data_IF_497701180208
#
_entry.id   IF_497701180208
#
_cell.length_a   1.000
_cell.length_b   1.000
_cell.length_c   1.000
_cell.angle_alpha   90.00
_cell.angle_beta   90.00
_cell.angle_gamma   90.00
#
_symmetry.space_group_name_H-M   'P 1'
#
loop_
_entity.id
_entity.type
_entity.pdbx_description
1 polymer ?
#
# COMPACT_ATOMS: atom_id res chain seq x y z
N UNK A 1 7.87 -2.05 -16.67
CA UNK A 1 6.71 -1.08 -17.18
C UNK A 1 6.37 0.16 -16.11
N UNK A 2 7.17 0.69 -15.81
CA UNK A 2 6.69 1.68 -14.68
C UNK A 2 5.95 3.41 -15.47
N UNK A 3 5.76 2.78 -16.66
CA UNK A 3 4.65 4.04 -17.26
C UNK A 3 3.45 3.96 -17.16
N UNK A 4 2.66 2.70 -16.85
CA UNK A 4 1.33 1.92 -16.90
C UNK A 4 1.26 2.71 -15.11
N UNK A 5 1.62 2.68 -14.39
CA UNK A 5 1.62 3.00 -12.86
C UNK A 5 0.81 4.40 -12.86
N UNK A 6 1.73 5.45 -13.41
CA UNK A 6 1.25 6.73 -13.37
C UNK A 6 0.22 7.39 -14.36
N UNK A 7 -0.45 6.61 -14.94
CA UNK A 7 -1.59 7.17 -15.83
C UNK A 7 -2.80 6.99 -15.57
N UNK A 8 -2.71 6.34 -14.36
CA UNK A 8 -4.21 5.81 -13.60
C UNK A 8 -4.43 6.62 -12.51
N UNK A 9 -3.76 8.04 -12.17
CA UNK A 9 -3.63 8.59 -11.14
C UNK A 9 -5.52 9.41 -10.97
N UNK A 10 -5.74 9.37 -12.23
CA UNK A 10 -7.66 10.11 -12.46
C UNK A 10 -8.29 8.81 -11.83
N UNK A 11 -8.77 8.38 -10.72
CA UNK A 11 -9.56 7.05 -10.65
C UNK A 11 -11.13 8.01 -10.26
N UNK A 12 -12.16 7.22 -10.67
CA UNK A 12 -13.35 7.97 -10.17
C UNK A 12 -13.62 7.41 -9.04
N UNK A 13 -13.61 7.95 -8.19
CA UNK A 13 -14.44 7.62 -6.62
C UNK A 13 -15.43 7.16 -6.75
N UNK A 14 -15.84 6.27 -6.56
CA UNK A 14 -17.87 5.90 -6.26
C UNK A 14 -18.10 6.34 -4.60
N UNK A 15 -19.21 6.67 -4.54
CA UNK A 15 -19.91 6.98 -3.39
C UNK A 15 -20.06 5.84 -2.96
N UNK A 16 -19.55 5.64 -1.80
CA UNK A 16 -20.00 4.03 -0.82
C UNK A 16 -20.89 4.60 0.08
N UNK A 17 -21.72 3.68 0.59
CA UNK A 17 -23.06 3.92 1.51
C UNK A 17 -22.95 2.59 2.66
N UNK A 18 -22.31 3.33 3.85
CA UNK A 18 -23.14 1.96 5.07
C UNK A 18 -24.16 2.44 5.80
N UNK A 19 -24.70 1.16 7.13
CA UNK A 19 -25.12 1.48 7.86
C UNK A 19 -25.56 3.03 8.25
N UNK A 20 -24.42 3.70 8.65
CA UNK A 20 -24.34 5.15 9.06
C UNK A 20 -24.01 6.24 8.25
N UNK A 21 -23.37 5.86 7.50
CA UNK A 21 -23.24 6.83 6.67
C UNK A 21 -22.67 6.92 4.97
N UNK A 22 -22.85 7.88 4.37
CA UNK A 22 -23.05 7.37 2.93
C UNK A 22 -21.12 8.59 2.35
N UNK A 23 -20.45 8.23 1.83
CA UNK A 23 -19.32 8.42 1.96
C UNK A 23 -18.83 8.50 0.60
N UNK A 24 -17.22 9.51 0.28
CA UNK A 24 -16.71 9.40 -0.93
C UNK A 24 -15.07 9.82 -0.63
N UNK A 25 -14.63 9.07 0.46
CA UNK A 25 -13.27 9.09 0.83
C UNK A 25 -12.99 7.84 0.26
N UNK A 26 -11.78 8.36 -0.89
CA UNK A 26 -10.88 7.36 -1.03
C UNK A 26 -9.57 7.64 -1.38
N UNK A 27 -8.41 6.96 -0.94
CA UNK A 27 -6.86 7.65 -0.55
C UNK A 27 -6.05 6.60 -1.29
N UNK A 28 -4.61 7.61 -2.08
CA UNK A 28 -3.71 6.87 -2.47
C UNK A 28 -2.94 6.67 -1.27
N UNK A 29 -2.75 5.37 -1.37
CA UNK A 29 -1.67 4.66 0.36
C UNK A 29 -0.25 3.91 -0.83
N UNK A 30 0.31 4.34 -0.07
CA UNK A 30 1.58 4.13 -1.00
C UNK A 30 2.92 3.59 0.16
N UNK A 31 3.49 2.38 0.26
CA UNK A 31 4.82 1.91 1.36
C UNK A 31 5.44 1.63 0.18
N UNK A 32 6.81 1.00 0.94
CA UNK A 32 8.25 0.64 0.75
C UNK A 32 8.63 -0.47 1.21
N UNK A 33 9.36 -1.58 1.05
CA UNK A 33 9.75 -2.56 1.39
C UNK A 33 10.89 -1.95 1.90
N UNK A 34 11.61 -2.47 3.28
CA UNK A 34 12.57 -1.94 4.23
C UNK A 34 14.13 -2.00 2.92
N UNK A 35 14.55 -0.82 3.17
CA UNK A 35 15.64 -0.28 2.22
C UNK A 35 15.36 -0.29 1.10
N UNK A 36 14.06 -0.61 0.68
CA UNK A 36 13.73 -1.01 -1.07
C UNK A 36 13.89 -2.03 -1.42
N UNK A 37 14.33 -3.11 -0.98
CA UNK A 37 14.58 -4.43 -1.67
C UNK A 37 13.22 -4.98 -2.52
N UNK A 38 13.77 -5.35 -3.34
CA UNK A 38 12.89 -6.22 -4.45
C UNK A 38 12.58 -6.94 -3.32
N UNK A 39 11.72 -7.09 -2.89
CA UNK A 39 10.71 -8.81 -2.27
C UNK A 39 10.15 -9.34 -2.97
N UNK A 40 8.98 -7.95 -3.63
CA UNK A 40 8.09 -8.38 -3.83
C UNK A 40 7.75 -8.84 -5.60
N UNK A 41 7.98 -9.99 -5.44
CA UNK A 41 8.74 -10.43 -6.31
C UNK A 41 7.99 -12.32 -6.73
N UNK A 42 7.56 -12.88 -8.23
CA UNK A 42 7.02 -14.03 -8.40
C UNK A 42 6.10 -13.96 -6.92
N UNK A 43 6.11 -15.30 -6.43
CA UNK A 43 5.21 -15.86 -5.08
C UNK A 43 4.50 -14.96 -4.29
N UNK A 44 5.64 -13.92 -3.60
CA UNK A 44 5.61 -13.16 -2.45
C UNK A 44 4.60 -11.86 -3.42
N UNK A 45 5.09 -11.50 -4.35
CA UNK A 45 4.08 -10.59 -5.22
C UNK A 45 2.63 -11.31 -4.94
N UNK A 46 2.46 -12.31 -5.56
CA UNK A 46 0.75 -12.82 -5.63
C UNK A 46 0.34 -12.46 -4.46
N UNK A 47 0.86 -13.58 -3.43
CA UNK A 47 0.01 -13.64 -2.12
C UNK A 47 -0.08 -12.17 -1.56
N UNK A 48 0.96 -11.11 -1.13
CA UNK A 48 0.54 -9.66 -0.66
C UNK A 48 -0.83 -9.49 -1.78
N UNK A 49 -0.84 -9.25 -3.14
CA UNK A 49 -2.08 -8.47 -3.79
C UNK A 49 -3.35 -9.69 -3.17
N UNK A 50 -3.10 -10.95 -2.97
CA UNK A 50 -4.06 -11.80 -2.75
C UNK A 50 -4.59 -11.40 -1.17
N UNK A 51 -3.74 -11.05 0.11
CA UNK A 51 -4.02 -10.73 0.90
C UNK A 51 -4.83 -9.35 1.13
N UNK A 52 -4.78 -8.69 0.51
CA UNK A 52 -4.72 -7.08 0.20
C UNK A 52 -6.01 -6.92 -0.15
N UNK A 53 -6.37 -7.97 -1.29
CA UNK A 53 -7.88 -8.05 -1.73
C UNK A 53 -8.71 -8.67 -0.44
N UNK A 54 -8.01 -9.39 0.02
CA UNK A 54 -8.82 -10.25 0.94
C UNK A 54 -9.29 -9.46 2.40
N UNK A 55 -8.37 -8.71 2.86
CA UNK A 55 -7.94 -7.65 4.36
C UNK A 55 -9.31 -6.67 3.59
N UNK A 56 -9.37 -6.03 2.26
CA UNK A 56 -9.92 -4.95 1.88
C UNK A 56 -11.52 -5.34 2.05
N UNK A 57 -11.51 -6.40 1.45
CA UNK A 57 -13.15 -6.96 1.35
C UNK A 57 -13.95 -7.38 2.49
N UNK A 58 -12.91 -8.05 3.56
CA UNK A 58 -13.41 -8.47 4.67
C UNK A 58 -13.87 -7.01 5.89
N UNK A 59 -13.25 -6.22 5.23
CA UNK A 59 -13.42 -4.82 6.48
C UNK A 59 -14.45 -3.74 5.80
N UNK A 60 -14.73 -4.18 4.48
CA UNK A 60 -15.89 -3.65 3.80
C UNK A 60 -15.37 -2.23 3.07
N UNK A 61 -13.82 -2.00 2.97
CA UNK A 61 -13.01 -1.07 2.73
C UNK A 61 -12.72 -1.40 0.89
N UNK A 62 -14.23 -0.79 -0.42
CA UNK A 62 -13.66 -0.69 -1.66
C UNK A 62 -12.38 -0.60 -2.04
N UNK A 63 -12.01 -1.48 -2.84
CA UNK A 63 -10.42 -1.54 -3.52
C UNK A 63 -11.20 -0.80 -5.06
N UNK A 64 -10.24 0.44 -5.00
CA UNK A 64 -10.38 0.82 -6.52
C UNK A 64 -9.25 0.02 -7.27
N UNK A 65 -7.74 0.45 -6.53
CA UNK A 65 -6.80 0.15 -7.56
C UNK A 65 -5.74 -0.17 -6.58
N UNK A 66 -4.87 -1.35 -7.23
CA UNK A 66 -3.81 -1.99 -6.58
C UNK A 66 -2.59 -2.02 -7.34
N UNK A 67 -1.26 -2.01 -7.50
CA UNK A 67 -0.53 -2.46 -7.58
C UNK A 67 0.50 -2.86 -6.71
N UNK A 68 1.09 -3.67 -6.58
CA UNK A 68 2.28 -4.56 -5.94
C UNK A 68 3.61 -4.17 -6.95
N UNK A 69 4.30 -3.18 -6.59
CA UNK A 69 5.46 -3.25 -7.09
C UNK A 69 6.99 -3.78 -6.78
N UNK A 70 8.13 -4.48 -6.82
CA UNK A 70 9.03 -5.08 -6.05
C UNK A 70 9.31 -4.67 -4.67
N UNK A 71 9.24 -3.27 -4.99
CA UNK A 71 9.57 -2.58 -3.64
C UNK A 71 8.96 -1.95 -3.09
N UNK A 72 7.64 -1.53 -3.58
CA UNK A 72 6.54 -0.70 -2.98
C UNK A 72 4.84 -1.54 -3.21
N UNK A 73 4.51 -0.92 -2.33
CA UNK A 73 3.14 -1.28 -2.72
C UNK A 73 1.97 0.17 -3.10
N UNK A 74 1.15 0.32 -4.42
CA UNK A 74 0.15 1.63 -4.23
C UNK A 74 -1.03 1.11 -4.46
N UNK A 75 -1.98 1.95 -3.28
CA UNK A 75 -3.21 1.30 -3.20
C UNK A 75 -4.03 2.57 -3.34
N UNK A 76 -5.12 2.38 -3.82
CA UNK A 76 -6.27 3.76 -4.07
C UNK A 76 -7.62 2.39 -3.59
N UNK A 77 -7.66 3.48 -1.91
CA UNK A 77 -9.01 2.35 -1.50
C UNK A 77 -9.74 3.40 -0.77
N UNK A 78 -11.41 2.60 -0.82
CA UNK A 78 -12.23 3.56 0.11
C UNK A 78 -12.27 3.18 1.55
N UNK A 79 -11.79 4.73 2.21
CA UNK A 79 -11.81 3.97 3.63
C UNK A 79 -13.08 4.73 4.23
N UNK A 80 -14.35 4.37 5.09
CA UNK A 80 -15.00 5.23 5.95
C UNK A 80 -14.71 5.88 6.79
N UNK A 81 -15.60 6.91 6.88
CA UNK A 81 -14.61 8.38 8.16
C UNK A 81 -14.78 7.84 9.18
N UNK A 82 -15.23 6.78 10.13
CA UNK A 82 -14.98 6.56 11.51
C UNK A 82 -14.14 5.51 11.26
N UNK A 83 -13.31 5.37 9.94
CA UNK A 83 -12.03 4.40 10.50
C UNK A 83 -10.48 5.64 10.22
N UNK A 84 -9.56 5.53 11.65
CA UNK A 84 -8.71 7.23 10.88
C UNK A 84 -7.49 6.00 9.51
N UNK A 85 -7.45 6.83 9.12
CA UNK A 85 -6.89 5.96 7.87
C UNK A 85 -5.22 5.66 8.57
N UNK A 86 -4.59 6.32 9.24
CA UNK A 86 -3.33 5.47 9.89
C UNK A 86 -3.82 4.42 10.46
N UNK A 87 -4.94 4.00 10.96
CA UNK A 87 -5.16 2.39 11.80
C UNK A 87 -5.15 1.79 10.58
N UNK A 88 -5.74 2.19 9.54
CA UNK A 88 -6.00 1.81 8.03
C UNK A 88 -5.06 1.19 7.90
N UNK A 89 -3.38 1.75 7.23
CA UNK A 89 -2.67 1.25 7.52
C UNK A 89 -1.64 1.04 8.42
N UNK A 90 -2.13 1.19 9.51
CA UNK A 90 -0.52 0.28 10.63
C UNK A 90 -1.23 -0.91 10.34
N UNK A 91 -2.83 -1.58 9.98
CA UNK A 91 -3.64 -2.89 9.82
C UNK A 91 -2.84 -3.63 8.81
N UNK A 92 -3.14 -3.14 7.61
CA UNK A 92 -3.03 -3.41 6.63
C UNK A 92 -0.92 -3.91 6.16
N UNK A 93 -0.64 -2.81 6.50
CA UNK A 93 0.97 -2.60 7.00
C UNK A 93 1.31 -4.16 7.94
N UNK A 94 0.90 -3.96 8.66
CA UNK A 94 1.12 -5.14 9.99
C UNK A 94 1.00 -6.72 10.06
N UNK A 95 -0.14 -6.59 9.43
CA UNK A 95 -1.04 -8.21 9.24
C UNK A 95 -0.19 -8.73 7.65
N UNK A 96 0.18 -7.94 6.43
CA UNK A 96 0.67 -8.36 5.49
C UNK A 96 2.42 -8.49 5.87
N UNK A 97 2.76 -7.91 6.82
CA UNK A 97 4.16 -8.34 7.03
C UNK A 97 3.93 -9.72 8.05
N UNK A 98 3.66 -9.57 8.56
CA UNK A 98 3.61 -11.00 9.98
C UNK A 98 2.89 -12.42 8.35
N UNK A 99 1.84 -12.11 7.69
CA UNK A 99 1.36 -13.16 7.22
C UNK A 99 2.83 -13.55 6.03
N UNK A 100 3.06 -12.84 5.46
CA UNK A 100 4.70 -12.76 4.24
C UNK A 100 5.57 -13.45 5.19
N UNK A 101 6.11 -12.91 6.15
CA UNK A 101 7.16 -13.72 7.16
C UNK A 101 6.70 -15.27 7.31
N UNK A 102 5.82 -15.15 7.80
CA UNK A 102 5.20 -16.65 8.35
C UNK A 102 5.37 -17.80 6.92
N UNK A 103 4.21 -17.18 5.86
CA UNK A 103 4.35 -18.24 4.34
C UNK A 103 5.77 -17.78 3.97
N UNK A 104 6.48 -17.40 4.39
CA UNK A 104 8.09 -17.00 3.12
C UNK A 104 9.00 -16.84 4.57
N UNK A 105 9.15 -17.90 5.15
CA UNK A 105 10.52 -17.64 5.95
C UNK A 105 11.58 -17.14 6.09
N UNK A 106 12.20 -17.56 4.51
CA UNK A 106 13.27 -16.67 4.50
C UNK A 106 13.61 -15.54 4.50
N UNK A 107 11.94 -14.70 3.94
CA UNK A 107 12.25 -13.33 4.10
C UNK A 107 12.84 -12.51 5.40
N UNK A 108 13.09 -12.97 6.61
CA UNK A 108 13.73 -12.53 7.30
C UNK A 108 15.47 -12.65 7.39
N UNK A 109 16.06 -13.46 6.19
CA UNK A 109 17.38 -13.78 6.38
C UNK A 109 17.81 -12.49 5.12
N UNK A 110 17.28 -12.07 4.06
CA UNK A 110 17.20 -11.17 3.32
C UNK A 110 16.28 -9.64 3.64
N UNK A 111 16.18 -9.28 4.87
CA UNK A 111 15.65 -8.06 5.69
C UNK A 111 16.66 -8.00 6.78
N UNK A 112 18.04 -7.13 7.13
CA UNK A 112 18.32 -6.61 8.23
C UNK A 112 17.15 -6.78 9.03
N UNK A 113 17.24 -6.31 9.96
CA UNK A 113 16.45 -5.81 11.40
C UNK A 113 15.09 -6.46 11.68
N UNK A 114 14.97 -7.54 10.71
CA UNK A 114 13.71 -8.17 10.92
C UNK A 114 12.40 -7.45 10.73
N UNK A 115 12.16 -6.28 9.56
CA UNK A 115 11.01 -5.39 9.37
C UNK A 115 10.92 -5.57 7.87
N UNK A 116 9.70 -5.98 7.44
CA UNK A 116 9.22 -5.82 6.29
C UNK A 116 8.94 -4.67 5.10
N UNK A 117 8.44 -3.95 6.21
CA UNK A 117 8.13 -2.96 5.25
C UNK A 117 8.64 -1.26 6.21
N UNK A 118 9.22 -0.56 5.22
CA UNK A 118 9.94 0.64 5.86
C UNK A 118 9.11 1.37 7.41
N UNK A 119 9.48 2.43 7.88
CA UNK A 119 8.49 2.57 8.87
C UNK A 119 7.48 3.55 8.25
N UNK A 120 7.90 4.18 7.34
CA UNK A 120 7.08 5.78 6.49
C UNK A 120 5.98 5.44 5.81
N UNK A 121 5.29 5.89 5.49
CA UNK A 121 4.02 5.70 4.14
C UNK A 121 3.60 6.98 3.56
N UNK A 122 3.16 7.08 2.71
CA UNK A 122 2.40 8.21 1.84
C UNK A 122 0.95 7.83 1.80
N UNK A 123 0.25 8.95 2.72
CA UNK A 123 -1.54 9.00 2.13
C UNK A 123 -1.26 10.04 1.26
N UNK A 124 -2.78 10.40 0.65
CA UNK A 124 -3.12 11.39 -0.13
C UNK A 124 -5.06 11.31 -0.87
N UNK A 125 -5.50 12.06 -0.85
CA UNK A 125 -6.84 12.12 -1.32
C UNK A 125 -6.83 11.53 -2.34
N UNK A 126 -7.58 10.42 -3.23
CA UNK A 126 -8.13 10.23 -4.35
C UNK A 126 -8.70 11.64 -5.00
N UNK A 127 -8.16 11.72 -6.39
CA UNK A 127 -8.64 12.54 -7.56
C UNK A 127 -7.58 13.69 -7.77
N UNK A 128 -6.93 14.15 -6.70
CA UNK A 128 -6.06 15.45 -6.41
C UNK A 128 -4.87 15.45 -6.59
N UNK A 129 -4.19 14.10 -6.14
CA UNK A 129 -2.79 13.98 -6.37
C UNK A 129 -2.12 13.81 -7.85
N UNK A 130 -1.19 14.22 -7.82
CA UNK A 130 -0.56 14.09 -9.29
C UNK A 130 0.81 13.38 -9.30
N UNK A 131 0.86 12.35 -10.49
CA UNK A 131 1.88 11.73 -10.86
C UNK A 131 3.18 12.13 -9.60
N UNK A 132 3.40 13.47 -10.03
CA UNK A 132 4.89 14.32 -9.81
C UNK A 132 4.75 13.93 -8.26
N UNK A 133 3.87 14.18 -7.29
CA UNK A 133 3.96 14.33 -6.41
C UNK A 133 4.17 12.86 -5.51
N UNK A 134 3.74 11.91 -5.67
CA UNK A 134 3.67 10.36 -6.16
C UNK A 134 5.20 9.54 -6.07
N UNK A 135 5.62 10.72 -7.44
CA UNK A 135 6.75 10.01 -7.68
C UNK A 135 8.11 10.50 -6.65
N UNK A 136 7.80 11.75 -6.14
CA UNK A 136 8.49 12.72 -5.25
C UNK A 136 8.51 11.82 -3.99
N UNK A 137 7.80 11.48 -3.52
CA UNK A 137 7.66 10.54 -2.04
C UNK A 137 8.46 9.37 -2.15
N UNK A 138 8.26 8.20 -3.31
CA UNK A 138 8.98 7.48 -3.42
C UNK A 138 10.65 7.43 -4.03
N UNK A 139 10.80 8.25 -4.33
CA UNK A 139 12.45 8.81 -4.31
C UNK A 139 12.77 8.97 -2.60
N UNK A 140 12.12 9.77 -2.21
CA UNK A 140 12.44 10.35 -0.62
C UNK A 140 12.48 9.76 0.01
N UNK A 141 12.04 8.44 -0.34
CA UNK A 141 11.48 7.14 0.26
C UNK A 141 13.47 6.00 0.48
N UNK A 142 13.62 6.60 -0.56
CA UNK A 142 15.17 5.54 -1.61
C UNK A 142 16.45 6.43 -0.69
N UNK A 143 16.14 6.98 -0.23
CA UNK A 143 17.30 8.30 -0.04
C UNK A 143 17.52 8.07 1.57
N UNK A 144 16.54 8.10 2.12
CA UNK A 144 16.02 7.82 3.62
C UNK A 144 16.78 6.23 4.02
N UNK A 145 16.70 5.23 2.76
CA UNK A 145 17.13 4.31 3.15
C UNK A 145 18.55 4.29 2.84
N UNK A 146 18.92 4.81 1.59
CA UNK A 146 20.49 4.59 1.32
C UNK A 146 21.61 5.18 2.61
N UNK A 147 20.90 6.16 3.52
CA UNK A 147 21.83 6.52 4.52
C UNK A 147 22.38 5.94 5.81
N UNK A 148 21.71 4.45 5.63
CA UNK A 148 21.81 3.44 6.62
C UNK A 148 22.90 2.27 6.64
#
# INVERSE_FOLDING_TARGET
MKHTMWCSIYHVVDIVSNRNCVYQTAYHVIWCSTYRHDILTGLVAEEMGMMLDAMCAERGWPMISKEVQPDHVHLVVSIPPATAVADAVKILKGTTARRLFQRFPWLRSRLWGGHLWSPSYYVGTAGNVSAETIRRYIERSEHVTKRR
#
